data_IF_581564889014
#
_entry.id   IF_581564889014
#
_cell.length_a   1.000
_cell.length_b   1.000
_cell.length_c   1.000
_cell.angle_alpha   90.00
_cell.angle_beta   90.00
_cell.angle_gamma   90.00
#
_symmetry.space_group_name_H-M   'P 1'
#
loop_
_entity.id
_entity.type
_entity.pdbx_description
1 polymer ?
#
# COMPACT_ATOMS: atom_id res chain seq x y z
N UNK A 1 -5.65 11.72 19.51
CA UNK A 1 -6.58 12.16 18.88
C UNK A 1 -6.87 11.62 17.40
N UNK A 2 -7.98 11.92 16.95
CA UNK A 2 -8.70 11.02 16.14
C UNK A 2 -9.34 11.99 14.47
N UNK A 3 -8.56 12.40 13.74
CA UNK A 3 -9.52 13.37 12.45
C UNK A 3 -9.84 12.78 11.36
N UNK A 4 -10.84 13.18 10.83
CA UNK A 4 -11.21 12.57 9.33
C UNK A 4 -10.81 13.85 8.77
N UNK A 5 -10.56 12.83 7.63
CA UNK A 5 -10.40 13.70 5.89
C UNK A 5 -11.49 13.30 5.11
N UNK A 6 -12.01 14.48 4.39
CA UNK A 6 -12.72 13.89 3.60
C UNK A 6 -12.45 15.08 1.77
N UNK A 7 -12.28 14.37 1.20
CA UNK A 7 -12.20 14.95 0.05
C UNK A 7 -13.20 15.40 -0.95
N UNK A 8 -14.51 15.23 -0.78
CA UNK A 8 -15.55 15.80 -0.95
C UNK A 8 -15.92 14.84 -2.16
N UNK A 9 -16.09 14.08 -2.33
CA UNK A 9 -16.37 13.08 -3.09
C UNK A 9 -17.54 12.04 -3.07
N UNK A 10 -18.55 12.43 -3.83
CA UNK A 10 -19.77 11.33 -3.70
C UNK A 10 -19.92 10.52 -4.40
N UNK A 11 -19.43 10.46 -5.49
CA UNK A 11 -19.74 9.57 -6.77
C UNK A 11 -18.22 8.70 -7.38
N UNK A 12 -18.26 7.23 -7.44
CA UNK A 12 -16.65 6.43 -8.08
C UNK A 12 -16.42 7.13 -9.35
N UNK A 13 -16.83 7.99 -10.05
CA UNK A 13 -16.43 8.83 -11.13
C UNK A 13 -15.65 10.02 -10.98
N UNK A 14 -15.73 10.57 -9.68
CA UNK A 14 -15.39 12.03 -9.42
C UNK A 14 -14.51 11.42 -8.21
N UNK A 15 -13.85 10.21 -7.43
CA UNK A 15 -13.17 9.96 -6.60
C UNK A 15 -12.04 10.12 -6.93
N UNK A 16 -10.88 10.47 -6.36
CA UNK A 16 -9.54 10.85 -6.61
C UNK A 16 -8.93 9.09 -6.94
N UNK A 17 -9.17 8.31 -6.24
CA UNK A 17 -8.58 7.43 -6.01
C UNK A 17 -7.71 6.61 -4.60
N UNK A 18 -7.45 5.89 -4.69
CA UNK A 18 -6.84 5.17 -3.24
C UNK A 18 -5.10 6.22 -3.10
N UNK A 19 -4.10 5.63 -4.43
CA UNK A 19 -3.33 6.43 -3.77
C UNK A 19 -2.94 8.11 -3.75
N UNK A 20 -4.09 8.57 -4.48
CA UNK A 20 -4.11 9.95 -4.75
C UNK A 20 -5.29 10.20 -3.44
N UNK A 21 -5.92 9.46 -2.61
CA UNK A 21 -6.32 10.12 -1.62
C UNK A 21 -5.37 9.78 -0.24
N UNK A 22 -4.64 9.22 -0.27
CA UNK A 22 -3.24 9.23 0.77
C UNK A 22 -2.08 10.46 0.55
N UNK A 23 -1.82 10.93 -0.59
CA UNK A 23 -1.55 12.25 -0.53
C UNK A 23 -2.79 13.72 -0.81
N UNK A 24 -3.10 13.09 -0.92
CA UNK A 24 -4.33 14.34 -0.24
C UNK A 24 -4.33 14.61 1.56
N UNK A 25 -4.47 13.39 1.95
CA UNK A 25 -4.34 13.44 3.48
C UNK A 25 -3.12 14.34 3.96
N UNK A 26 -2.11 13.38 3.10
CA UNK A 26 -0.76 13.77 3.73
C UNK A 26 -0.79 15.64 3.59
N UNK A 27 -0.80 16.26 2.69
CA UNK A 27 -0.96 17.42 2.01
C UNK A 27 -1.59 18.23 3.12
N UNK A 28 -3.16 17.67 3.05
CA UNK A 28 -3.95 18.43 4.27
C UNK A 28 -2.88 18.72 5.88
N UNK A 29 -2.54 17.63 5.90
CA UNK A 29 -1.89 17.78 7.48
C UNK A 29 -0.20 18.17 7.24
N UNK A 30 0.00 18.54 6.28
CA UNK A 30 1.48 18.73 5.88
C UNK A 30 2.71 17.83 6.62
N UNK A 31 2.03 16.34 6.33
CA UNK A 31 3.01 15.04 6.69
C UNK A 31 4.04 15.49 6.43
N UNK A 32 5.46 15.49 7.15
CA UNK A 32 6.40 15.42 6.29
C UNK A 32 7.77 13.99 6.96
N UNK A 33 7.27 13.11 7.77
CA UNK A 33 7.81 11.96 8.22
C UNK A 33 7.16 10.93 7.44
N UNK A 34 7.74 9.69 8.13
CA UNK A 34 7.39 8.61 7.26
C UNK A 34 5.63 8.10 7.98
N UNK A 35 5.48 7.31 6.89
CA UNK A 35 4.22 7.30 7.14
C UNK A 35 3.35 5.60 7.28
N UNK A 36 2.67 5.21 8.15
CA UNK A 36 1.88 3.99 8.07
C UNK A 36 0.71 4.20 7.40
N UNK A 37 0.57 3.58 6.48
CA UNK A 37 -0.88 3.76 5.87
C UNK A 37 -1.52 2.31 5.72
N UNK A 38 -2.74 2.16 6.15
CA UNK A 38 -3.66 1.08 6.57
C UNK A 38 -4.77 1.43 5.66
N UNK A 39 -5.17 0.24 4.82
CA UNK A 39 -6.35 0.25 4.36
C UNK A 39 -7.60 0.06 5.57
N UNK A 40 -9.03 1.01 5.06
CA UNK A 40 -9.85 0.87 5.97
C UNK A 40 -10.67 -0.60 5.85
N UNK A 41 -10.79 -1.03 4.90
CA UNK A 41 -11.49 -2.30 4.47
C UNK A 41 -10.49 -3.85 5.15
N UNK A 42 -9.49 -3.72 6.04
CA UNK A 42 -9.26 -5.03 6.25
C UNK A 42 -9.05 -5.14 7.57
N UNK A 43 -9.44 -6.33 7.45
CA UNK A 43 -9.53 -6.83 9.51
C UNK A 43 -8.22 -7.70 9.79
N UNK A 44 -7.43 -7.62 10.63
CA UNK A 44 -6.08 -8.37 10.96
C UNK A 44 -5.80 -8.26 11.77
N UNK A 45 -5.05 -9.72 12.86
CA UNK A 45 -5.00 -9.85 14.02
C UNK A 45 -3.02 -9.29 14.25
N UNK A 46 -2.75 -9.67 13.14
CA UNK A 46 -1.26 -9.47 13.06
C UNK A 46 -0.42 -7.87 14.11
N UNK A 47 0.86 -8.65 14.16
CA UNK A 47 1.28 -7.31 15.26
C UNK A 47 2.13 -6.18 14.40
N UNK A 48 1.33 -5.33 14.64
CA UNK A 48 1.61 -3.74 13.89
C UNK A 48 3.30 -3.35 14.34
N UNK A 49 3.72 -3.51 15.17
CA UNK A 49 4.95 -3.55 16.28
C UNK A 49 5.82 -4.29 15.27
N UNK A 50 6.00 -5.30 14.71
CA UNK A 50 6.52 -6.69 14.19
C UNK A 50 6.97 -5.42 12.53
N UNK A 51 6.12 -4.84 12.24
CA UNK A 51 6.19 -4.45 10.82
C UNK A 51 7.14 -2.94 10.98
N UNK A 52 6.77 -2.07 12.18
CA UNK A 52 7.67 -1.27 12.71
C UNK A 52 8.97 -1.61 12.64
N UNK A 53 9.03 -2.80 13.55
CA UNK A 53 10.68 -3.03 14.23
C UNK A 53 11.45 -3.82 12.71
N UNK A 54 10.32 -3.91 11.75
CA UNK A 54 11.27 -4.53 10.42
C UNK A 54 11.39 -3.20 9.47
N UNK A 55 10.64 -1.86 9.92
CA UNK A 55 11.01 -1.07 9.09
C UNK A 55 11.93 -0.13 9.83
N UNK A 56 12.59 -0.14 10.83
CA UNK A 56 13.19 0.42 11.59
C UNK A 56 14.98 -0.20 11.29
N UNK A 57 15.02 -1.52 11.13
CA UNK A 57 15.89 -1.81 10.94
C UNK A 57 16.40 -2.33 8.71
N UNK A 58 15.10 -1.64 8.27
CA UNK A 58 15.34 -1.44 7.03
C UNK A 58 15.90 -0.07 6.24
N UNK A 59 15.26 0.98 6.86
CA UNK A 59 14.68 2.60 6.71
C UNK A 59 14.53 2.47 5.28
N UNK A 60 13.23 2.16 4.64
CA UNK A 60 13.15 1.46 3.05
C UNK A 60 11.86 1.18 3.06
N UNK A 61 10.69 1.21 1.93
CA UNK A 61 9.07 0.95 1.91
C UNK A 61 9.08 -0.77 2.56
N UNK A 62 8.20 -0.45 3.29
CA UNK A 62 8.11 -1.86 3.83
C UNK A 62 6.18 -2.08 3.70
N UNK A 63 5.80 -3.10 3.31
CA UNK A 63 4.37 -3.86 3.42
C UNK A 63 4.30 -4.85 4.02
N UNK A 64 3.21 -4.78 4.83
CA UNK A 64 2.85 -6.80 5.20
C UNK A 64 2.37 -7.31 4.14
N UNK A 65 2.81 -8.74 4.37
CA UNK A 65 1.97 -10.17 3.75
C UNK A 65 1.48 -11.02 4.58
N UNK A 66 0.16 -10.78 3.96
CA UNK A 66 0.12 -12.69 4.25
C UNK A 66 -0.55 -13.39 3.50
N UNK A 67 0.32 -14.80 3.44
CA UNK A 67 0.14 -16.18 2.95
C UNK A 67 -1.54 -16.96 3.08
N UNK A 68 -2.10 -16.75 2.26
CA UNK A 68 -3.25 -17.16 1.96
C UNK A 68 -3.34 -18.80 2.16
N UNK A 69 -2.23 -19.21 1.39
CA UNK A 69 -1.91 -20.31 1.46
C UNK A 69 -2.55 -21.72 0.51
N UNK A 70 -3.39 -20.85 -0.57
CA UNK A 70 -4.10 -21.18 -1.62
C UNK A 70 -4.08 -20.60 -2.65
N UNK A 71 -3.36 -21.48 -3.69
CA UNK A 71 -3.45 -20.03 -4.90
C UNK A 71 -4.96 -19.56 -5.57
N UNK A 72 -5.98 -20.60 -5.72
CA UNK A 72 -7.18 -20.09 -6.41
C UNK A 72 -7.56 -18.53 -5.14
N UNK A 73 -7.61 -18.53 -4.24
CA UNK A 73 -7.67 -17.38 -3.18
C UNK A 73 -6.58 -16.32 -3.64
N UNK A 74 -5.82 -16.81 -4.14
CA UNK A 74 -4.78 -15.44 -4.47
C UNK A 74 -5.10 -15.16 -5.41
N UNK A 75 -5.51 -15.50 -6.59
CA UNK A 75 -6.25 -14.85 -7.66
C UNK A 75 -7.04 -13.76 -7.30
N UNK A 76 -7.43 -13.40 -5.86
CA UNK A 76 -8.72 -12.82 -5.58
C UNK A 76 -7.87 -11.06 -4.82
N UNK A 77 -6.15 -11.05 -4.46
CA UNK A 77 -5.04 -10.10 -4.17
C UNK A 77 -4.70 -9.46 -5.16
N UNK A 78 -3.88 -8.88 -4.23
CA UNK A 78 -2.52 -8.22 -4.95
C UNK A 78 -1.68 -9.31 -4.57
N UNK A 79 -0.95 -9.74 -5.40
CA UNK A 79 -0.02 -10.85 -4.88
C UNK A 79 1.66 -10.76 -5.00
N UNK A 80 2.75 -10.44 -4.24
CA UNK A 80 3.81 -10.19 -4.02
C UNK A 80 4.38 -11.61 -4.06
N UNK A 81 5.84 -11.24 -5.11
CA UNK A 81 6.75 -12.29 -4.91
C UNK A 81 8.26 -11.55 -3.89
N UNK A 82 8.77 -12.34 -3.28
CA UNK A 82 10.21 -12.05 -2.39
C UNK A 82 11.37 -12.90 -3.02
N UNK A 83 12.39 -12.18 -2.98
CA UNK A 83 13.48 -13.29 -2.82
C UNK A 83 13.96 -13.48 -1.31
N UNK A 84 14.79 -14.02 -1.20
CA UNK A 84 15.40 -14.62 0.19
C UNK A 84 15.88 -13.38 1.09
N UNK A 85 16.02 -12.67 0.88
CA UNK A 85 16.40 -11.24 1.59
C UNK A 85 14.83 -10.38 1.87
N UNK A 86 14.20 -11.09 1.51
CA UNK A 86 12.62 -10.46 1.92
C UNK A 86 12.72 -9.33 1.02
N UNK A 87 13.45 -9.01 -0.04
CA UNK A 87 13.09 -7.72 -1.03
C UNK A 87 11.94 -8.46 -2.06
N UNK A 88 11.03 -7.42 -2.14
CA UNK A 88 9.84 -7.42 -3.20
C UNK A 88 10.98 -7.62 -4.60
N UNK A 89 10.45 -8.44 -5.37
CA UNK A 89 10.78 -8.40 -6.70
C UNK A 89 10.14 -8.27 -7.80
N UNK A 90 8.11 -8.81 -7.44
CA UNK A 90 7.00 -9.01 -8.39
C UNK A 90 5.87 -8.36 -7.62
N UNK A 91 5.11 -7.83 -7.94
CA UNK A 91 3.42 -7.67 -7.70
C UNK A 91 2.67 -7.25 -9.26
N UNK A 92 1.94 -8.50 -8.87
CA UNK A 92 0.61 -8.54 -10.02
C UNK A 92 -0.50 -8.79 -9.21
N UNK A 93 -1.21 -7.50 -9.47
CA UNK A 93 -2.74 -7.11 -9.04
C UNK A 93 -3.68 -8.57 -9.62
N UNK A 94 -4.13 -9.34 -8.98
CA UNK A 94 -5.40 -10.11 -9.00
C UNK A 94 -5.23 -11.58 -10.05
N UNK A 95 -4.01 -12.27 -10.29
CA UNK A 95 -3.15 -12.56 -11.26
C UNK A 95 -3.73 -13.91 -11.34
N UNK A 96 -4.91 -14.34 -12.63
CA UNK A 96 -4.89 -15.55 -13.21
C UNK A 96 -4.13 -16.68 -12.71
N UNK A 97 -2.87 -16.89 -12.96
CA UNK A 97 -1.95 -17.48 -12.48
C UNK A 97 -0.95 -17.14 -11.23
N UNK A 98 -0.87 -17.08 -10.39
CA UNK A 98 -0.24 -16.47 -9.16
C UNK A 98 0.87 -17.31 -8.98
N UNK A 99 2.25 -16.25 -8.69
CA UNK A 99 3.57 -17.14 -8.96
C UNK A 99 3.78 -17.14 -7.44
N UNK A 100 2.84 -16.54 -6.52
CA UNK A 100 3.08 -17.00 -4.51
C UNK A 100 1.56 -16.87 -4.70
N UNK A 101 1.93 -17.06 -3.30
CA UNK A 101 0.51 -17.50 -2.11
C UNK A 101 0.73 -15.73 -1.54
N UNK A 102 1.79 -15.00 -1.36
CA UNK A 102 1.88 -13.99 -0.49
C UNK A 102 0.97 -12.48 -1.47
N UNK A 103 -0.05 -12.64 -0.14
CA UNK A 103 -0.99 -11.31 -0.17
C UNK A 103 -0.66 -10.30 0.28
N UNK A 104 -0.69 -9.07 -0.54
CA UNK A 104 -0.65 -7.67 -0.28
C UNK A 104 -1.90 -7.30 1.04
N UNK A 105 -1.47 -6.97 2.10
CA UNK A 105 -2.52 -6.60 2.90
C UNK A 105 -3.23 -5.24 3.02
N UNK A 106 -2.47 -4.17 2.14
CA UNK A 106 -3.03 -2.90 2.51
C UNK A 106 -2.24 -2.33 3.41
N UNK A 107 -1.39 -2.88 4.26
CA UNK A 107 -0.87 -1.99 5.20
C UNK A 107 0.94 -1.70 4.98
N UNK A 108 1.29 -1.04 4.95
CA UNK A 108 2.61 -0.02 4.40
C UNK A 108 3.26 0.90 5.34
N UNK A 109 4.31 1.13 5.47
CA UNK A 109 5.26 2.17 5.94
C UNK A 109 6.52 2.80 4.65
N UNK A 110 5.60 4.08 4.54
CA UNK A 110 6.09 4.69 3.70
C UNK A 110 7.07 5.69 3.81
N UNK A 111 8.39 5.72 3.32
CA UNK A 111 9.29 6.83 3.72
C UNK A 111 8.84 8.22 3.33
N UNK A 112 9.99 8.74 3.41
CA UNK A 112 9.92 10.47 2.92
C UNK A 112 10.19 10.62 1.63
N UNK A 113 10.78 9.50 0.84
CA UNK A 113 11.31 9.78 -0.18
C UNK A 113 10.21 8.98 -1.33
N UNK A 114 9.81 7.79 -0.74
CA UNK A 114 8.57 7.41 -1.60
C UNK A 114 7.19 8.12 -1.55
N UNK A 115 6.94 8.46 -0.22
CA UNK A 115 5.91 9.54 -0.47
C UNK A 115 5.99 10.91 -1.70
N UNK A 116 7.29 11.67 -2.21
CA UNK A 116 7.46 12.05 -2.66
C UNK A 116 7.54 11.31 -4.18
N UNK A 117 8.12 10.40 -4.46
CA UNK A 117 7.61 9.60 -5.31
C UNK A 117 6.55 9.18 -6.10
N UNK A 118 5.14 8.83 -5.18
CA UNK A 118 4.00 8.74 -5.15
C UNK A 118 3.49 10.17 -5.67
N UNK A 119 3.53 10.86 -5.08
CA UNK A 119 3.26 12.29 -5.46
C UNK A 119 3.22 12.81 -6.40
N UNK A 120 4.47 12.47 -7.42
CA UNK A 120 5.36 13.39 -8.62
C UNK A 120 4.24 11.72 -9.69
N UNK A 121 4.65 10.48 -9.38
CA UNK A 121 3.57 9.80 -10.19
C UNK A 121 2.16 9.92 -9.85
N UNK A 122 1.35 10.22 -9.29
CA UNK A 122 -0.17 10.78 -9.09
C UNK A 122 -0.07 12.01 -9.94
N UNK A 123 0.32 13.09 -9.85
CA UNK A 123 0.54 14.40 -10.74
C UNK A 123 0.47 14.33 -12.44
N UNK A 124 1.79 13.44 -11.98
CA UNK A 124 1.81 12.81 -14.13
C UNK A 124 0.45 11.91 -14.17
N UNK A 125 0.12 10.89 -13.96
CA UNK A 125 -0.23 10.01 -14.65
C UNK A 125 -2.18 10.51 -14.18
N UNK A 126 -2.26 10.91 -13.23
CA UNK A 126 -3.71 11.29 -12.87
C UNK A 126 -4.53 9.74 -12.32
N UNK A 127 -3.63 8.71 -12.10
CA UNK A 127 -4.30 7.27 -11.65
C UNK A 127 -4.97 8.01 -10.91
N UNK A 128 -6.52 6.72 -10.95
CA UNK A 128 -7.12 6.28 -9.95
C UNK A 128 -6.45 4.92 -9.02
N UNK A 129 -5.27 4.46 -9.32
CA UNK A 129 -5.44 3.01 -9.15
C UNK A 129 -4.70 2.72 -7.49
N UNK A 130 -4.64 1.62 -6.89
CA UNK A 130 -4.01 1.41 -5.77
C UNK A 130 -2.32 1.29 -5.59
N UNK A 131 -2.25 1.79 -4.19
CA UNK A 131 -0.53 1.56 -4.04
C UNK A 131 0.13 0.48 -4.55
N UNK A 132 -0.49 -0.63 -4.27
CA UNK A 132 -0.09 -1.99 -4.75
C UNK A 132 0.85 -2.10 -6.41
N UNK A 133 -0.45 -1.37 -7.32
CA UNK A 133 0.21 -0.96 -8.44
C UNK A 133 1.39 0.01 -8.61
N UNK A 134 1.70 0.83 -8.18
CA UNK A 134 2.76 1.55 -7.86
C UNK A 134 3.99 1.36 -7.36
N UNK A 135 4.11 -0.35 -7.01
CA UNK A 135 5.07 -1.07 -6.51
C UNK A 135 5.98 -2.06 -7.73
N UNK A 136 5.03 -1.89 -8.84
CA UNK A 136 5.47 -2.88 -10.42
C UNK A 136 6.42 -2.53 -10.09
#
# INVERSE_FOLDING_TARGET
>A
QIEIINDGTTTNETRLGAIADIIFGINQKSIEDFLLVIHGDNFFEFNLQKLIDFFDKKNKFVTALHNVQNKELAKKYGIVQIDENNKIIDFEEKPKEPKSTLASTGCYILTKQNIKEIESYVNKTKTKESLGVFIQ
#
